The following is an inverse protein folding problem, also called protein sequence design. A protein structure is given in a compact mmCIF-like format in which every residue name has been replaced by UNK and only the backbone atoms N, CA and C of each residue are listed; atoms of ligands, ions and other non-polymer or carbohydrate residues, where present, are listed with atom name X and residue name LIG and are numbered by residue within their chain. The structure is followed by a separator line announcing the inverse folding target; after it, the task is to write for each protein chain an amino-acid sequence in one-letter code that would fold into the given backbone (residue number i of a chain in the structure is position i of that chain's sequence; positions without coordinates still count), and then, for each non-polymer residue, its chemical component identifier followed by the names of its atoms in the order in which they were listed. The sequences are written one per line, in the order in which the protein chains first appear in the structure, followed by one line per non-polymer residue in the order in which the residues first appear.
data_IF_847493832477
#
_entry.id   IF_847493832477
#
_cell.length_a   1.000
_cell.length_b   1.000
_cell.length_c   1.000
_cell.angle_alpha   90.00
_cell.angle_beta   90.00
_cell.angle_gamma   90.00
#
_symmetry.space_group_name_H-M   'P 1'
#
loop_
_entity.id
_entity.type
_entity.pdbx_description
1 polymer ?
#
# COMPACT_ATOMS: atom_id res chain seq x y z
N UNK A 1 6.88 38.78 -3.85
CA UNK A 1 5.89 38.14 -2.81
C UNK A 1 5.07 37.51 -3.71
N UNK A 2 4.71 35.80 -3.49
CA UNK A 2 4.07 35.07 -3.93
C UNK A 2 4.76 34.61 -5.20
N UNK A 3 5.75 33.51 -5.22
CA UNK A 3 5.47 31.94 -4.76
C UNK A 3 4.71 31.38 -5.82
N UNK A 4 4.81 30.08 -6.15
CA UNK A 4 4.29 29.51 -6.72
C UNK A 4 3.96 29.15 -8.21
N UNK A 5 4.95 28.89 -9.29
CA UNK A 5 4.66 28.73 -10.46
C UNK A 5 6.42 28.39 -10.59
N UNK A 6 6.56 27.07 -10.60
CA UNK A 6 6.63 25.98 -11.62
C UNK A 6 7.21 24.19 -11.13
N UNK A 7 6.28 23.66 -10.36
CA UNK A 7 6.10 22.44 -10.52
C UNK A 7 5.67 21.57 -11.35
N UNK A 8 6.68 22.27 -12.64
CA UNK A 8 6.04 21.03 -14.27
C UNK A 8 7.61 20.95 -14.52
N UNK A 9 8.64 20.34 -14.23
CA UNK A 9 9.79 19.97 -14.88
C UNK A 9 10.23 19.33 -14.06
N UNK A 10 10.02 18.12 -13.95
CA UNK A 10 10.81 16.86 -13.01
C UNK A 10 9.96 15.49 -13.17
N UNK A 11 9.27 15.20 -13.51
CA UNK A 11 8.51 14.12 -13.68
C UNK A 11 8.90 13.30 -15.07
N UNK A 12 10.36 13.26 -14.80
CA UNK A 12 11.12 12.73 -15.68
C UNK A 12 12.28 12.03 -15.37
N UNK A 13 12.11 11.01 -14.18
CA UNK A 13 12.89 9.65 -13.75
C UNK A 13 12.31 8.61 -13.04
N UNK A 14 11.87 7.99 -14.87
CA UNK A 14 11.98 6.46 -13.99
C UNK A 14 13.38 5.80 -13.68
N UNK A 15 13.59 4.58 -13.58
CA UNK A 15 15.03 4.02 -12.87
C UNK A 15 15.07 4.64 -11.72
N UNK A 16 15.78 4.00 -10.88
CA UNK A 16 15.66 2.71 -10.19
C UNK A 16 16.66 2.51 -9.36
N UNK A 17 15.59 1.16 -8.39
CA UNK A 17 16.37 1.04 -7.14
C UNK A 17 16.73 2.00 -5.97
N UNK A 18 16.07 1.33 -4.89
CA UNK A 18 16.44 1.53 -3.23
C UNK A 18 15.16 2.66 -2.69
N UNK A 19 14.12 1.48 -2.03
CA UNK A 19 14.26 1.22 -0.63
C UNK A 19 13.00 0.36 -0.30
N UNK A 20 13.48 -0.72 0.33
CA UNK A 20 12.48 -1.95 1.01
C UNK A 20 11.88 -1.57 2.11
N UNK A 21 12.31 -0.37 2.78
CA UNK A 21 11.19 -0.57 3.99
C UNK A 21 10.54 0.53 3.94
N UNK A 22 9.92 1.33 3.27
CA UNK A 22 8.81 1.98 3.31
C UNK A 22 7.87 1.35 2.73
N UNK A 23 7.87 0.88 1.27
CA UNK A 23 6.81 0.22 0.38
C UNK A 23 5.95 -0.83 1.15
N UNK A 24 6.38 -1.18 1.99
CA UNK A 24 5.71 -2.86 2.93
C UNK A 24 4.66 -1.75 3.70
N UNK A 25 4.96 -0.92 4.36
CA UNK A 25 4.49 0.26 5.35
C UNK A 25 2.77 0.60 4.76
N UNK A 26 3.01 1.26 3.46
CA UNK A 26 2.36 1.94 2.40
C UNK A 26 1.43 0.83 2.06
N UNK A 27 2.04 -0.64 1.62
CA UNK A 27 0.94 -1.29 1.02
C UNK A 27 -0.13 -2.18 1.95
N UNK A 28 0.52 -2.17 3.27
CA UNK A 28 -0.35 -2.56 4.29
C UNK A 28 -1.33 -1.77 4.79
N UNK A 29 -1.33 -0.16 4.41
CA UNK A 29 -1.69 1.03 5.29
C UNK A 29 -2.77 1.30 3.76
N UNK A 30 -2.84 1.14 2.70
CA UNK A 30 -3.52 1.24 1.81
C UNK A 30 -4.37 0.09 1.55
N UNK A 31 -4.18 -1.29 2.06
CA UNK A 31 -5.03 -2.39 1.94
C UNK A 31 -5.66 -2.49 2.93
N UNK A 32 -5.75 -1.85 4.33
CA UNK A 32 -6.59 -1.98 5.37
C UNK A 32 -7.09 -1.03 5.42
N UNK A 33 -7.17 0.42 4.67
CA UNK A 33 -7.66 1.45 4.30
C UNK A 33 -9.02 1.24 3.20
N UNK A 34 -8.76 0.68 2.41
CA UNK A 34 -9.62 -0.28 1.37
C UNK A 34 -10.72 -1.46 1.79
N UNK A 35 -9.78 -2.61 2.55
CA UNK A 35 -10.85 -3.34 3.11
C UNK A 35 -11.92 -2.87 4.32
N UNK A 36 -11.40 -1.59 4.80
CA UNK A 36 -12.12 -0.78 5.62
C UNK A 36 -13.36 -0.09 5.21
N UNK A 37 -13.06 0.51 3.79
CA UNK A 37 -14.25 1.12 3.48
C UNK A 37 -14.91 0.34 2.38
N UNK A 38 -14.37 -0.95 2.01
CA UNK A 38 -15.49 -2.30 1.69
C UNK A 38 -16.62 -2.51 3.28
N UNK A 39 -16.04 -1.75 4.60
CA UNK A 39 -17.33 -2.38 5.67
C UNK A 39 -16.84 -3.44 6.08
N UNK A 40 -15.19 -4.02 6.01
CA UNK A 40 -14.60 -4.97 7.11
C UNK A 40 -13.86 -4.30 8.49
N UNK A 41 -13.78 -5.12 9.36
CA UNK A 41 -13.36 -3.90 10.91
C UNK A 41 -12.06 -4.48 10.83
N UNK A 42 -11.47 -3.35 10.67
CA UNK A 42 -9.84 -2.66 10.79
C UNK A 42 -9.15 -4.11 11.87
N UNK A 43 -9.60 -4.40 12.55
CA UNK A 43 -9.04 -5.11 13.60
C UNK A 43 -8.90 -6.73 13.19
N UNK A 44 -10.27 -6.99 12.11
CA UNK A 44 -9.84 -8.43 11.28
C UNK A 44 -8.85 -8.46 10.26
N UNK A 45 -9.30 -7.22 9.51
CA UNK A 45 -8.32 -6.98 8.52
C UNK A 45 -6.64 -7.03 8.43
N UNK A 46 -6.43 -6.40 9.23
CA UNK A 46 -5.22 -5.95 10.46
C UNK A 46 -4.51 -7.33 10.39
N UNK A 47 -5.35 -8.90 10.78
CA UNK A 47 -4.28 -9.55 11.52
C UNK A 47 -4.62 -10.52 10.08
N UNK A 48 -5.38 -10.21 9.08
CA UNK A 48 -4.70 -11.38 8.06
C UNK A 48 -4.66 -10.84 7.09
N UNK A 49 -4.40 -9.03 6.52
CA UNK A 49 -2.91 -8.77 5.95
C UNK A 49 -1.94 -8.71 6.78
N UNK A 50 -1.35 -8.74 7.55
CA UNK A 50 -0.12 -9.07 8.30
C UNK A 50 0.09 -10.40 8.26
N UNK A 51 -0.50 -11.68 8.40
CA UNK A 51 -0.36 -12.88 7.99
C UNK A 51 -0.36 -13.03 6.62
N UNK A 52 -0.71 -12.50 6.01
CA UNK A 52 -0.44 -12.32 3.88
C UNK A 52 0.90 -11.84 4.03
N UNK A 53 1.30 -10.63 4.48
CA UNK A 53 2.40 -10.04 4.52
C UNK A 53 3.45 -10.94 5.19
N UNK A 54 3.37 -11.62 6.03
CA UNK A 54 4.30 -12.46 6.48
C UNK A 54 4.66 -13.75 5.57
N UNK A 55 3.74 -14.27 5.59
CA UNK A 55 3.67 -15.21 4.12
C UNK A 55 4.25 -14.68 2.78
N UNK A 56 4.13 -13.91 2.31
CA UNK A 56 4.48 -13.21 1.02
C UNK A 56 5.11 -11.48 0.95
N UNK A 57 6.35 -11.27 1.13
CA UNK A 57 6.69 -9.83 1.53
C UNK A 57 6.70 -9.38 0.33
N UNK A 58 6.57 -9.87 -0.85
CA UNK A 58 6.53 -8.88 -2.44
C UNK A 58 5.19 -9.64 -3.12
N UNK A 59 4.32 -9.17 -1.83
CA UNK A 59 3.24 -9.48 -2.78
C UNK A 59 2.06 -7.81 -3.23
N UNK A 60 1.88 -7.70 -4.37
CA UNK A 60 0.96 -6.37 -4.68
C UNK A 60 -0.08 -5.87 -3.82
N UNK A 61 -0.67 -5.02 -3.77
CA UNK A 61 -1.57 -4.26 -3.30
C UNK A 61 -2.69 -4.95 -3.47
N UNK A 62 -2.88 -5.05 -4.75
CA UNK A 62 -4.23 -5.92 -5.59
C UNK A 62 -4.08 -7.44 -5.36
N UNK A 63 -3.55 -8.41 -5.17
CA UNK A 63 -3.32 -9.20 -4.71
C UNK A 63 -3.20 -9.47 -3.34
N UNK A 64 -3.24 -8.56 -2.40
CA UNK A 64 -3.16 -8.54 -1.16
C UNK A 64 -4.62 -8.63 -0.64
N UNK A 65 -5.18 -6.97 -2.05
CA UNK A 65 -6.60 -7.18 -0.83
C UNK A 65 -7.31 -8.18 -1.48
N UNK A 66 -7.03 -9.11 -2.46
CA UNK A 66 -7.99 -10.38 -2.81
C UNK A 66 -7.67 -11.27 -1.80
N UNK A 67 -6.56 -11.80 -1.55
CA UNK A 67 -5.95 -12.72 -0.53
C UNK A 67 -6.94 -12.54 0.64
N UNK A 68 -6.93 -11.09 1.09
CA UNK A 68 -7.99 -10.45 2.48
C UNK A 68 -9.22 -10.86 2.36
N UNK A 69 -9.66 -10.43 1.23
CA UNK A 69 -11.06 -10.73 0.73
C UNK A 69 -11.52 -12.46 0.82
N UNK A 70 -10.99 -13.03 0.57
CA UNK A 70 -10.69 -14.69 0.76
C UNK A 70 -10.67 -15.05 1.93
N UNK A 71 -10.18 -14.19 3.21
CA UNK A 71 -9.48 -14.41 4.18
C UNK A 71 -10.63 -14.34 5.20
N UNK A 72 -11.63 -12.92 5.00
CA UNK A 72 -12.22 -13.15 5.81
C UNK A 72 -13.27 -13.13 5.63
#
# INVERSE_FOLDING_TARGET
QRIILDLKDKIAKLSDEELPLTASGTLKHEALSALVMLGFVKFQAQKVVDKILSEKPTIDIETLIKESLKRL
#
